data_IF_384025328288
#
_entry.id   IF_384025328288
#
_cell.length_a   1.000
_cell.length_b   1.000
_cell.length_c   1.000
_cell.angle_alpha   90.00
_cell.angle_beta   90.00
_cell.angle_gamma   90.00
#
_symmetry.space_group_name_H-M   'P 1'
#
loop_
_entity.id
_entity.type
_entity.pdbx_description
1 polymer ?
#
# COMPACT_ATOMS: atom_id res chain seq x y z
N UNK A 1 21.56 -19.22 -22.39
CA UNK A 1 21.62 -17.88 -21.37
C UNK A 1 20.56 -17.62 -20.90
N UNK A 2 20.14 -18.34 -19.30
CA UNK A 2 18.69 -18.44 -19.04
C UNK A 2 18.66 -16.85 -18.75
N UNK A 3 17.50 -15.95 -19.01
CA UNK A 3 16.92 -14.44 -17.99
C UNK A 3 16.41 -15.40 -16.88
N UNK A 4 17.08 -15.07 -16.15
CA UNK A 4 16.45 -14.58 -14.77
C UNK A 4 15.61 -14.54 -14.57
N UNK A 5 14.63 -14.61 -13.51
CA UNK A 5 13.24 -14.20 -13.30
C UNK A 5 13.15 -12.52 -13.38
N UNK A 6 12.31 -11.92 -14.42
CA UNK A 6 12.68 -10.68 -14.51
C UNK A 6 12.03 -10.05 -13.13
N UNK A 7 13.08 -8.81 -13.19
CA UNK A 7 12.45 -7.81 -11.59
C UNK A 7 10.83 -6.90 -11.79
N UNK A 8 10.29 -7.50 -11.13
CA UNK A 8 9.10 -6.60 -11.37
C UNK A 8 8.69 -5.51 -10.59
N UNK A 9 8.52 -4.10 -11.71
CA UNK A 9 8.54 -2.98 -11.55
C UNK A 9 7.43 -2.24 -11.78
N UNK A 10 6.77 -1.21 -11.15
CA UNK A 10 5.63 -0.66 -11.43
C UNK A 10 6.10 0.52 -11.44
N UNK A 11 5.68 1.80 -11.83
CA UNK A 11 6.10 3.38 -12.03
C UNK A 11 4.35 3.84 -11.60
N UNK A 12 4.46 5.13 -10.90
CA UNK A 12 3.73 5.95 -11.19
C UNK A 12 2.81 6.36 -12.53
N UNK A 13 1.48 6.62 -12.44
CA UNK A 13 1.01 6.45 -13.73
C UNK A 13 -0.06 6.84 -13.76
N UNK A 14 -1.10 7.37 -14.64
CA UNK A 14 -2.80 7.60 -14.63
C UNK A 14 -3.12 6.34 -14.80
N UNK A 15 -4.04 5.78 -13.79
CA UNK A 15 -4.93 4.72 -13.79
C UNK A 15 -6.42 5.00 -13.81
N UNK A 16 -7.66 4.40 -13.90
CA UNK A 16 -9.07 4.59 -14.19
C UNK A 16 -9.29 4.77 -12.93
N UNK A 17 -9.12 4.83 -11.96
CA UNK A 17 -9.88 5.33 -11.18
C UNK A 17 -8.67 6.86 -10.67
N UNK A 18 -7.69 7.12 -10.94
CA UNK A 18 -6.97 8.43 -10.80
C UNK A 18 -7.98 9.38 -11.62
N UNK A 19 -7.97 8.86 -13.08
CA UNK A 19 -8.29 10.04 -14.32
C UNK A 19 -9.88 10.24 -13.40
N UNK A 20 -10.75 9.40 -12.76
CA UNK A 20 -11.83 9.80 -12.70
C UNK A 20 -11.98 10.67 -11.17
N UNK A 21 -11.03 10.69 -10.40
CA UNK A 21 -11.02 11.29 -9.10
C UNK A 21 -10.09 12.82 -9.82
N UNK A 22 -9.48 12.76 -11.21
CA UNK A 22 -8.80 14.24 -11.46
C UNK A 22 -9.98 14.78 -12.25
N UNK A 23 -11.01 13.87 -12.66
CA UNK A 23 -11.97 14.87 -13.78
C UNK A 23 -12.98 15.30 -12.75
N UNK A 24 -13.09 14.64 -11.61
CA UNK A 24 -14.02 15.05 -10.64
C UNK A 24 -13.68 16.28 -9.79
N UNK A 25 -12.07 16.28 -9.89
CA UNK A 25 -11.58 17.60 -8.96
C UNK A 25 -12.02 18.82 -9.57
N UNK A 26 -11.57 18.46 -11.31
CA UNK A 26 -11.93 19.67 -12.51
C UNK A 26 -12.79 20.02 -12.48
N UNK A 27 -13.91 19.36 -12.23
CA UNK A 27 -15.18 19.46 -12.23
C UNK A 27 -15.68 20.10 -10.97
N UNK A 28 -15.71 19.63 -10.11
CA UNK A 28 -15.51 21.01 -8.52
C UNK A 28 -14.83 21.97 -8.37
N UNK A 29 -13.64 22.20 -9.20
CA UNK A 29 -12.98 23.61 -9.75
C UNK A 29 -13.79 24.24 -10.66
N UNK A 30 -14.19 23.88 -11.64
CA UNK A 30 -15.06 24.80 -12.59
C UNK A 30 -16.92 25.41 -11.43
N UNK A 31 -17.10 24.61 -10.85
CA UNK A 31 -18.61 24.94 -9.76
C UNK A 31 -17.98 26.48 -9.19
N UNK A 32 -16.71 26.08 -8.74
CA UNK A 32 -16.47 27.27 -7.93
C UNK A 32 -16.25 28.88 -9.06
N UNK A 33 -16.57 28.86 -10.02
CA UNK A 33 -16.97 29.77 -11.11
C UNK A 33 -18.52 30.03 -11.28
N UNK A 34 -19.49 29.43 -10.51
CA UNK A 34 -20.32 29.62 -10.76
C UNK A 34 -21.15 30.93 -10.07
N UNK A 35 -22.04 31.55 -10.74
CA UNK A 35 -22.19 33.20 -9.75
C UNK A 35 -23.24 32.30 -9.10
N UNK A 36 -23.71 33.48 -7.97
CA UNK A 36 -24.56 33.22 -7.18
C UNK A 36 -23.98 32.51 -5.97
N UNK A 37 -22.84 31.83 -5.95
CA UNK A 37 -22.22 31.53 -4.84
C UNK A 37 -21.01 32.60 -3.23
N UNK A 38 -21.35 32.82 -2.41
CA UNK A 38 -20.70 33.47 -2.17
C UNK A 38 -19.02 33.41 -2.00
N UNK A 39 -18.07 34.83 -1.92
CA UNK A 39 -17.01 34.66 -2.18
C UNK A 39 -15.94 33.29 -1.34
N UNK A 40 -16.35 33.44 -0.41
CA UNK A 40 -15.89 32.70 0.64
C UNK A 40 -16.07 30.82 0.41
N UNK A 41 -16.92 30.93 0.19
CA UNK A 41 -17.57 29.28 -0.81
C UNK A 41 -16.63 28.91 -1.30
N UNK A 42 -16.86 30.07 -3.09
CA UNK A 42 -16.22 29.63 -4.29
C UNK A 42 -14.56 29.41 -3.84
N UNK A 43 -13.72 29.81 -2.90
CA UNK A 43 -12.57 30.11 -3.01
C UNK A 43 -12.26 28.96 -2.20
N UNK A 44 -13.21 28.58 -1.02
CA UNK A 44 -12.68 27.24 0.00
C UNK A 44 -12.65 26.24 -1.33
N UNK A 45 -13.71 25.76 -2.13
CA UNK A 45 -14.11 24.90 -3.02
C UNK A 45 -13.56 24.84 -3.79
N UNK A 46 -12.84 25.57 -4.70
CA UNK A 46 -11.54 25.75 -5.72
C UNK A 46 -10.42 25.49 -4.90
N UNK A 47 -10.16 26.37 -3.94
CA UNK A 47 -8.69 25.59 -3.16
C UNK A 47 -8.70 24.08 -2.59
N UNK A 48 -9.72 23.21 -2.03
CA UNK A 48 -10.10 21.96 -2.46
C UNK A 48 -9.65 21.49 -3.42
N UNK A 49 -10.56 21.92 -4.55
CA UNK A 49 -10.89 20.88 -5.48
C UNK A 49 -8.87 21.04 -6.59
N UNK A 50 -8.55 22.36 -6.08
CA UNK A 50 -6.90 22.27 -6.89
C UNK A 50 -6.34 21.50 -6.12
N UNK A 51 -6.31 21.87 -5.10
CA UNK A 51 -5.25 21.07 -3.93
C UNK A 51 -5.17 19.15 -4.35
N UNK A 52 -6.31 18.88 -4.01
CA UNK A 52 -6.57 17.28 -4.70
C UNK A 52 -6.53 16.73 -6.23
N UNK A 53 -6.34 18.20 -7.32
CA UNK A 53 -5.65 17.50 -8.38
C UNK A 53 -4.30 17.90 -8.39
N UNK A 54 -4.31 18.33 -8.05
CA UNK A 54 -1.88 18.07 -7.79
C UNK A 54 -1.85 17.11 -6.95
N UNK A 55 -2.64 17.21 -5.87
CA UNK A 55 -2.24 15.73 -5.37
C UNK A 55 -2.08 14.29 -6.27
N UNK A 56 -2.82 14.36 -6.71
CA UNK A 56 -3.04 13.49 -8.17
C UNK A 56 -2.53 13.49 -9.33
N UNK A 57 -2.19 14.63 -9.98
CA UNK A 57 -1.58 15.05 -10.98
C UNK A 57 0.14 14.76 -10.95
N UNK A 58 0.78 15.46 -10.02
CA UNK A 58 2.00 15.24 -9.56
C UNK A 58 2.26 13.93 -9.37
N UNK A 59 2.24 13.00 -8.61
CA UNK A 59 2.34 11.71 -8.69
C UNK A 59 2.57 10.75 -9.98
N UNK A 60 0.88 10.82 -10.38
CA UNK A 60 0.89 10.57 -11.85
C UNK A 60 1.63 10.97 -13.20
N UNK A 61 2.60 11.99 -12.78
CA UNK A 61 2.71 12.42 -14.16
C UNK A 61 4.86 12.00 -13.55
N UNK A 62 5.06 11.95 -12.77
CA UNK A 62 6.48 11.96 -12.06
C UNK A 62 7.27 10.89 -12.80
N UNK A 63 6.30 9.68 -13.05
CA UNK A 63 6.82 7.95 -13.39
C UNK A 63 7.67 7.22 -12.49
N UNK A 64 8.18 8.55 -11.08
CA UNK A 64 8.86 7.56 -10.66
C UNK A 64 8.60 6.42 -10.25
N UNK A 65 9.38 5.05 -9.68
CA UNK A 65 8.80 3.73 -9.18
C UNK A 65 8.30 4.15 -8.18
N UNK A 66 7.26 2.90 -8.46
CA UNK A 66 6.16 3.43 -6.71
C UNK A 66 6.17 1.71 -6.53
N UNK A 67 6.92 0.59 -6.85
CA UNK A 67 6.56 -1.11 -6.22
C UNK A 67 8.37 -1.38 -7.24
N UNK A 68 9.30 -1.87 -6.58
CA UNK A 68 10.11 -2.48 -7.36
C UNK A 68 10.52 -3.85 -6.68
N UNK A 69 10.09 -5.26 -7.10
CA UNK A 69 10.61 -6.17 -6.38
C UNK A 69 11.57 -6.86 -7.13
N UNK A 70 12.78 -7.33 -6.79
CA UNK A 70 14.04 -7.39 -7.53
C UNK A 70 14.76 -8.91 -6.82
N UNK A 71 15.89 -9.16 -7.24
CA UNK A 71 16.97 -9.98 -6.23
C UNK A 71 17.06 -9.42 -4.93
N UNK A 72 17.94 -8.19 -5.01
CA UNK A 72 17.74 -7.91 -3.56
C UNK A 72 16.49 -7.40 -2.50
N UNK A 73 15.18 -7.16 -2.96
CA UNK A 73 14.57 -7.06 -1.98
C UNK A 73 13.72 -5.91 -2.64
N UNK A 74 12.68 -5.40 -1.66
CA UNK A 74 11.32 -4.85 -2.17
C UNK A 74 11.63 -3.37 -1.98
N UNK A 75 11.54 -2.53 -2.97
CA UNK A 75 11.82 -1.12 -2.79
C UNK A 75 10.33 -0.54 -2.97
N UNK A 76 9.64 0.17 -1.86
CA UNK A 76 8.80 0.93 -1.92
C UNK A 76 8.57 2.45 -2.28
N UNK A 77 8.32 2.33 -3.31
CA UNK A 77 8.63 4.41 -3.47
C UNK A 77 7.90 5.43 -2.99
N UNK A 78 8.16 6.05 -2.57
CA UNK A 78 8.28 7.40 -2.21
C UNK A 78 6.73 8.16 -2.37
N UNK A 79 6.00 9.01 -2.38
CA UNK A 79 4.95 10.06 -2.99
C UNK A 79 5.77 11.30 -2.39
N UNK A 80 5.57 11.99 -3.70
CA UNK A 80 6.33 13.38 -2.99
C UNK A 80 5.53 14.71 -2.51
N UNK A 81 4.74 13.74 -1.22
CA UNK A 81 3.66 14.95 -0.17
C UNK A 81 3.78 13.82 1.30
N UNK A 82 4.50 12.93 1.09
CA UNK A 82 4.77 12.39 2.50
C UNK A 82 5.27 10.75 2.92
N UNK A 83 5.53 9.71 2.00
CA UNK A 83 5.78 8.67 1.70
C UNK A 83 7.62 9.04 1.13
N UNK A 84 8.63 8.35 2.62
CA UNK A 84 10.02 8.42 1.95
C UNK A 84 9.88 6.79 1.39
N UNK A 85 11.23 6.85 0.23
CA UNK A 85 11.19 5.98 -0.65
C UNK A 85 12.15 4.62 0.31
N UNK A 86 11.39 3.36 0.36
CA UNK A 86 11.89 2.64 1.39
C UNK A 86 12.40 1.62 0.71
N UNK A 87 13.69 0.84 0.93
CA UNK A 87 14.12 -0.44 0.42
C UNK A 87 14.26 -1.59 1.53
N UNK A 88 13.36 -2.92 1.49
CA UNK A 88 13.01 -3.95 2.29
C UNK A 88 14.56 -4.83 2.00
N UNK A 89 15.18 -5.25 2.67
CA UNK A 89 16.13 -6.46 2.08
C UNK A 89 15.21 -7.45 1.93
N UNK A 90 15.33 -8.92 1.40
CA UNK A 90 14.61 -10.36 1.84
C UNK A 90 14.57 -10.65 3.04
N UNK A 91 16.21 -10.36 3.63
CA UNK A 91 16.39 -11.04 5.00
C UNK A 91 15.44 -10.62 5.97
N UNK A 92 14.94 -8.98 5.92
CA UNK A 92 14.54 -8.45 6.43
C UNK A 92 12.57 -8.53 6.51
N UNK A 93 12.16 -9.43 5.38
CA UNK A 93 10.79 -8.78 4.53
C UNK A 93 10.00 -10.53 5.40
N UNK A 94 9.30 -10.34 6.22
CA UNK A 94 8.46 -11.46 6.61
C UNK A 94 7.09 -11.49 5.58
N UNK A 95 6.54 -10.35 5.39
CA UNK A 95 5.51 -11.07 4.21
C UNK A 95 5.13 -9.64 3.12
N UNK A 96 4.23 -9.92 1.74
CA UNK A 96 4.01 -9.35 0.89
C UNK A 96 2.61 -9.43 0.84
N UNK A 97 1.81 -8.23 1.10
CA UNK A 97 0.23 -8.24 0.82
C UNK A 97 -0.57 -7.42 -0.06
N UNK A 98 -1.30 -7.85 -0.90
CA UNK A 98 -2.01 -7.01 -1.95
C UNK A 98 -3.57 -7.14 -1.47
N UNK A 99 -3.73 -6.35 -0.23
CA UNK A 99 -5.28 -5.96 -0.11
C UNK A 99 -5.70 -5.24 -0.70
N UNK A 100 -7.22 -5.16 -1.14
CA UNK A 100 -8.07 -4.32 -1.12
C UNK A 100 -9.28 -4.03 -0.42
N UNK A 101 -9.24 -2.36 0.07
CA UNK A 101 -10.49 -2.08 1.18
C UNK A 101 -11.33 -1.53 0.35
N UNK A 102 -12.71 -1.41 1.00
CA UNK A 102 -13.65 -0.92 0.63
C UNK A 102 -13.91 0.66 1.86
N UNK A 103 -12.88 1.35 1.80
CA UNK A 103 -13.03 2.78 2.37
C UNK A 103 -14.77 3.13 2.39
N UNK A 104 -15.16 3.12 1.62
CA UNK A 104 -16.38 3.78 1.41
C UNK A 104 -17.55 2.87 0.62
N UNK A 105 -18.82 3.07 0.85
CA UNK A 105 -19.68 1.91 -0.34
C UNK A 105 -19.43 2.47 -2.07
N UNK A 106 -18.78 3.54 -2.07
CA UNK A 106 -18.71 4.06 -3.57
C UNK A 106 -16.92 3.61 -4.07
N UNK A 107 -16.16 3.81 -2.77
CA UNK A 107 -14.65 3.57 -3.11
C UNK A 107 -13.95 2.25 -2.76
N UNK A 108 -13.13 1.51 -4.07
CA UNK A 108 -12.77 0.76 -3.56
C UNK A 108 -11.07 1.10 -3.72
N UNK A 109 -10.06 0.71 -2.76
CA UNK A 109 -8.83 1.03 -2.97
C UNK A 109 -7.63 -0.01 -2.59
N UNK A 110 -7.05 -0.47 -3.60
CA UNK A 110 -6.22 -1.40 -3.14
C UNK A 110 -5.03 -0.96 -2.08
N UNK A 111 -4.10 -1.68 -2.05
CA UNK A 111 -2.94 -1.29 -0.95
C UNK A 111 -1.85 -2.36 -1.34
N UNK A 112 -0.82 -2.12 -1.75
CA UNK A 112 0.48 -3.10 -1.44
C UNK A 112 0.96 -2.86 0.47
N UNK A 113 1.19 -3.78 0.85
CA UNK A 113 1.49 -3.75 1.89
C UNK A 113 2.93 -4.85 2.34
N UNK A 114 3.59 -4.16 3.00
CA UNK A 114 5.15 -5.13 3.00
C UNK A 114 5.60 -5.40 4.70
N UNK A 115 5.05 -6.57 5.49
CA UNK A 115 5.71 -6.42 6.71
C UNK A 115 7.19 -6.97 6.52
N UNK A 116 7.65 -6.42 7.32
CA UNK A 116 9.31 -6.20 7.51
C UNK A 116 9.62 -6.18 9.24
N UNK A 117 11.04 -7.21 8.88
CA UNK A 117 11.46 -6.63 10.64
C UNK A 117 12.48 -5.83 10.69
N UNK A 118 12.24 -4.71 11.62
CA UNK A 118 13.08 -3.14 11.75
C UNK A 118 14.53 -4.01 12.43
N UNK A 119 15.72 -4.00 12.01
CA UNK A 119 16.44 -4.37 13.14
C UNK A 119 16.78 -3.76 14.10
N UNK A 120 16.12 -2.62 14.90
CA UNK A 120 15.93 -2.28 15.84
C UNK A 120 14.27 -2.30 16.28
N UNK A 121 13.19 -3.10 15.97
CA UNK A 121 12.44 -3.37 16.66
C UNK A 121 12.20 -3.53 17.84
N UNK A 122 11.50 -3.04 19.10
CA UNK A 122 11.66 -4.02 20.22
C UNK A 122 11.04 -5.27 20.44
N UNK A 123 11.84 -5.66 21.47
CA UNK A 123 11.27 -7.52 20.98
C UNK A 123 10.19 -7.13 21.43
N UNK A 124 9.15 -8.31 20.70
CA UNK A 124 7.71 -8.40 20.42
C UNK A 124 7.24 -8.17 22.27
N UNK A 125 5.84 -6.95 22.74
CA UNK A 125 6.08 -6.98 24.02
C UNK A 125 5.35 -8.27 24.26
N UNK A 126 5.59 -8.39 25.60
CA UNK A 126 5.19 -9.92 26.63
C UNK A 126 3.68 -9.68 26.32
N UNK A 127 2.88 -10.65 26.27
CA UNK A 127 1.68 -11.11 26.31
C UNK A 127 0.63 -10.36 26.58
N UNK A 128 -0.10 -9.29 26.65
CA UNK A 128 -1.02 -8.89 27.50
C UNK A 128 -0.98 -9.44 29.11
N UNK A 129 -1.08 -9.01 29.87
CA UNK A 129 -1.60 -9.14 31.04
C UNK A 129 -3.07 -8.69 31.57
N UNK A 130 -3.65 -7.89 30.74
CA UNK A 130 -5.11 -7.79 30.70
C UNK A 130 -5.94 -8.80 30.35
N UNK A 131 -6.80 -9.61 31.07
CA UNK A 131 -7.63 -10.72 30.69
C UNK A 131 -8.28 -10.88 29.47
N UNK A 132 -8.57 -10.19 28.89
CA UNK A 132 -9.79 -9.98 27.90
C UNK A 132 -8.84 -10.18 26.51
N UNK A 133 -7.72 -9.64 26.37
CA UNK A 133 -6.35 -9.82 25.77
C UNK A 133 -6.01 -11.21 25.67
N UNK A 134 -5.75 -11.40 26.87
CA UNK A 134 -5.35 -13.17 27.01
C UNK A 134 -5.62 -14.08 26.85
N UNK A 135 -7.26 -13.66 26.47
CA UNK A 135 -8.25 -14.84 26.33
C UNK A 135 -8.52 -14.39 24.22
N UNK A 136 -7.96 -13.54 24.43
CA UNK A 136 -8.37 -13.49 22.63
C UNK A 136 -6.85 -14.22 22.14
N UNK A 137 -5.61 -13.46 22.82
CA UNK A 137 -4.63 -14.34 22.59
C UNK A 137 -4.73 -16.05 22.62
N UNK A 138 -4.90 -16.56 23.68
CA UNK A 138 -5.22 -18.08 23.83
C UNK A 138 -6.23 -18.29 22.39
N UNK A 139 -7.20 -17.96 22.40
CA UNK A 139 -8.15 -17.91 21.36
C UNK A 139 -6.98 -18.26 19.99
N UNK A 140 -6.86 -17.21 19.15
CA UNK A 140 -5.97 -16.90 18.32
C UNK A 140 -4.77 -18.13 18.18
N UNK A 141 -4.34 -18.42 19.61
CA UNK A 141 -3.43 -19.28 19.42
C UNK A 141 -3.65 -21.35 19.11
N UNK A 142 -5.37 -21.18 19.38
CA UNK A 142 -5.77 -22.20 18.76
C UNK A 142 -5.79 -22.35 17.11
N UNK A 143 -6.40 -21.22 16.58
CA UNK A 143 -6.96 -20.95 14.90
C UNK A 143 -5.50 -20.75 14.46
N UNK A 144 -4.85 -20.29 14.74
CA UNK A 144 -3.41 -19.90 13.86
C UNK A 144 -2.39 -20.41 14.51
N UNK A 145 -1.54 -20.97 13.50
CA UNK A 145 0.03 -21.71 13.87
C UNK A 145 0.79 -20.56 14.53
N UNK A 146 1.17 -21.44 15.78
CA UNK A 146 2.30 -20.72 16.74
C UNK A 146 3.26 -19.81 15.74
N UNK A 147 4.27 -20.20 14.82
CA UNK A 147 5.16 -19.73 14.01
C UNK A 147 4.52 -18.81 13.49
N UNK A 148 3.26 -18.53 12.96
CA UNK A 148 3.01 -17.33 12.00
C UNK A 148 2.82 -16.16 13.29
N UNK A 149 2.13 -16.64 14.46
CA UNK A 149 1.73 -15.40 15.31
C UNK A 149 3.01 -14.52 16.26
N UNK A 150 4.46 -15.72 15.93
CA UNK A 150 5.66 -15.26 16.37
C UNK A 150 6.33 -15.08 15.35
N UNK A 151 6.18 -14.96 13.80
CA UNK A 151 6.69 -14.34 12.50
C UNK A 151 6.76 -13.31 12.50
N UNK A 152 5.25 -12.48 13.27
CA UNK A 152 4.46 -11.30 12.24
C UNK A 152 4.38 -10.31 13.73
N UNK A 153 5.05 -11.13 14.97
CA UNK A 153 5.41 -10.43 16.13
C UNK A 153 6.56 -9.48 15.74
N UNK A 154 6.54 -8.49 16.26
CA UNK A 154 7.93 -7.37 16.04
C UNK A 154 8.19 -6.92 14.73
N UNK A 155 7.17 -7.37 13.75
CA UNK A 155 7.29 -6.98 12.78
C UNK A 155 6.43 -5.28 12.28
N UNK A 156 7.23 -4.11 11.48
CA UNK A 156 6.35 -3.39 11.41
C UNK A 156 5.55 -3.53 9.75
N UNK A 157 4.70 -2.96 9.21
CA UNK A 157 3.86 -2.91 8.32
C UNK A 157 4.10 -1.33 7.66
N UNK A 158 4.74 -1.67 6.12
CA UNK A 158 4.82 -0.32 4.99
C UNK A 158 4.02 -0.80 4.23
N UNK A 159 3.01 0.52 3.59
CA UNK A 159 1.98 0.14 2.92
C UNK A 159 1.94 1.32 2.05
N UNK A 160 1.49 1.26 1.25
CA UNK A 160 1.49 1.96 -0.44
C UNK A 160 -0.26 2.06 -1.02
N UNK A 161 -0.70 2.86 -1.14
CA UNK A 161 -1.74 3.12 -1.64
C UNK A 161 -1.60 2.74 -3.41
N UNK A 162 -2.19 1.74 -4.20
CA UNK A 162 -2.04 1.60 -5.65
C UNK A 162 -2.96 2.55 -6.28
N UNK A 163 -3.45 3.54 -6.05
CA UNK A 163 -4.44 4.45 -6.89
C UNK A 163 -3.65 4.90 -7.89
N UNK A 164 -2.70 4.65 -7.60
CA UNK A 164 -1.87 5.69 -9.10
C UNK A 164 -0.68 4.99 -9.68
N UNK A 165 -0.86 3.60 -9.32
CA UNK A 165 -0.13 2.63 -10.29
C UNK A 165 -0.78 1.24 -9.89
N UNK A 166 -1.11 0.08 -11.28
CA UNK A 166 -1.76 -0.85 -11.26
C UNK A 166 -0.40 -1.91 -10.34
N UNK A 167 -1.23 -2.79 -10.04
CA UNK A 167 -0.67 -3.74 -9.62
C UNK A 167 -0.98 -4.95 -9.86
N UNK A 168 -0.48 -6.04 -11.08
CA UNK A 168 -0.70 -7.35 -10.97
C UNK A 168 -0.41 -7.96 -9.99
N UNK A 169 -1.21 -8.88 -9.11
CA UNK A 169 -0.71 -10.05 -7.91
C UNK A 169 -0.64 -10.77 -8.61
N UNK A 170 -0.58 -11.39 -9.53
CA UNK A 170 -0.54 -12.73 -9.80
C UNK A 170 1.29 -12.69 -10.32
N UNK A 171 1.71 -11.54 -11.50
CA UNK A 171 3.23 -11.20 -11.47
C UNK A 171 3.83 -10.79 -10.33
N UNK A 172 2.90 -10.25 -9.33
CA UNK A 172 3.82 -10.08 -8.27
C UNK A 172 4.17 -11.04 -7.42
N UNK A 173 3.31 -11.70 -7.08
CA UNK A 173 3.16 -13.23 -6.54
C UNK A 173 4.28 -14.39 -7.14
N UNK A 174 4.29 -14.23 -8.56
CA UNK A 174 5.22 -15.25 -9.02
C UNK A 174 6.60 -14.64 -9.24
N UNK A 175 6.73 -13.26 -8.75
CA UNK A 175 8.14 -12.77 -8.64
C UNK A 175 8.79 -12.85 -7.03
N UNK A 176 7.95 -12.69 -6.33
CA UNK A 176 8.05 -13.00 -4.88
C UNK A 176 8.60 -14.44 -4.39
N UNK A 177 8.12 -14.91 -5.37
CA UNK A 177 8.28 -16.82 -4.82
C UNK A 177 8.99 -16.95 -5.92
N UNK A 178 10.08 -16.48 -6.98
CA UNK A 178 10.90 -16.95 -7.54
C UNK A 178 12.66 -16.08 -6.82
N UNK A 179 12.45 -14.77 -5.69
CA UNK A 179 13.16 -13.63 -5.23
C UNK A 179 13.62 -14.33 -4.12
N UNK A 180 12.19 -14.85 -3.45
CA UNK A 180 12.18 -15.14 -1.81
C UNK A 180 11.35 -16.19 -1.49
N UNK A 181 11.51 -17.52 -2.03
CA UNK A 181 10.38 -18.74 -1.69
C UNK A 181 10.17 -18.73 -0.02
N UNK A 182 10.60 -18.35 0.88
CA UNK A 182 10.68 -18.67 2.36
C UNK A 182 9.66 -17.17 2.70
N UNK A 183 9.25 -16.51 1.57
CA UNK A 183 8.50 -15.03 1.87
C UNK A 183 7.29 -15.04 1.46
N UNK A 184 6.04 -14.75 2.79
CA UNK A 184 4.41 -15.34 2.48
C UNK A 184 4.08 -13.83 1.50
N UNK A 185 3.34 -14.48 0.60
CA UNK A 185 2.69 -13.65 -0.24
C UNK A 185 0.79 -13.64 0.01
N UNK A 186 0.10 -12.52 0.27
CA UNK A 186 -1.31 -12.09 0.96
C UNK A 186 -2.18 -11.71 -0.55
N UNK A 187 -2.80 -12.41 -1.24
CA UNK A 187 -3.68 -11.72 -2.58
C UNK A 187 -4.53 -11.48 -2.22
N UNK A 188 -4.84 -10.46 -3.46
CA UNK A 188 -6.65 -9.80 -2.67
C UNK A 188 -7.47 -11.12 -2.82
N UNK A 189 -7.60 -11.35 -1.86
CA UNK A 189 -8.31 -12.49 -1.57
C UNK A 189 -8.27 -13.34 -0.29
N UNK A 190 -7.60 -13.05 0.59
CA UNK A 190 -6.93 -13.53 1.65
C UNK A 190 -6.01 -15.18 2.00
N UNK A 191 -5.84 -15.95 0.48
CA UNK A 191 -4.98 -16.60 0.71
C UNK A 191 -4.37 -16.99 -0.63
N UNK A 192 -2.97 -17.53 -0.55
CA UNK A 192 -2.97 -17.96 -1.73
C UNK A 192 -1.75 -19.07 -0.86
N UNK A 193 -1.89 -20.39 -1.30
CA UNK A 193 -1.10 -21.51 -0.97
C UNK A 193 0.63 -21.21 -1.29
#
# INVERSE_FOLDING_TARGET
MGEGPAAYEVRYGWTGPAVRAALLSLFLLGLAFVPGLPVWAATALGAMAAVSFLVIAVPACSRRVALRVGPEGVTLGGTPFGDRTEHLAWSEVASVEVRTERSHRLLRTSYVGVRHRTGSAPPPPPPSDAPGLRELDAYLATQVPTEFTEAFRGTVLSTRATTLWPVDPTRLSTTVRAFAPGTRFFGPGGEAS
#
